data_IF_739867240120
#
_entry.id   IF_739867240120
#
_cell.length_a   1.000
_cell.length_b   1.000
_cell.length_c   1.000
_cell.angle_alpha   90.00
_cell.angle_beta   90.00
_cell.angle_gamma   90.00
#
_symmetry.space_group_name_H-M   'P 1'
#
loop_
_entity.id
_entity.type
_entity.pdbx_description
1 polymer ?
#
# COMPACT_ATOMS: atom_id res chain seq x y z
N UNK A 1 3.33 17.53 -17.11
CA UNK A 1 1.95 18.39 -16.34
C UNK A 1 1.18 17.26 -15.25
N UNK A 2 1.67 17.23 -14.27
CA UNK A 2 1.19 16.21 -12.92
C UNK A 2 -0.90 16.30 -13.07
N UNK A 3 -1.57 15.02 -13.82
CA UNK A 3 -2.95 15.99 -13.59
C UNK A 3 -3.58 14.91 -12.64
N UNK A 4 -3.55 15.84 -11.46
CA UNK A 4 -4.42 15.15 -10.44
C UNK A 4 -4.57 14.24 -9.80
N UNK A 5 -3.35 13.53 -9.03
CA UNK A 5 -3.17 12.75 -7.68
C UNK A 5 -4.21 13.39 -6.88
N UNK A 6 -5.51 12.00 -6.30
CA UNK A 6 -6.65 12.43 -5.92
C UNK A 6 -6.57 12.64 -4.29
N UNK A 7 -6.37 13.78 -3.74
CA UNK A 7 -5.91 14.57 -2.35
C UNK A 7 -6.32 13.14 -1.35
N UNK A 8 -8.06 12.28 -1.65
CA UNK A 8 -8.33 11.32 -0.61
C UNK A 8 -7.58 10.21 -1.02
N UNK A 9 -7.16 9.82 -1.93
CA UNK A 9 -6.42 8.54 -2.44
C UNK A 9 -5.06 8.97 -1.18
N UNK A 10 -4.13 9.98 -1.46
CA UNK A 10 -2.97 10.05 -0.77
C UNK A 10 -3.31 10.09 0.24
N UNK A 11 -4.60 10.51 1.40
CA UNK A 11 -4.90 10.96 2.52
C UNK A 11 -5.41 9.32 2.98
N UNK A 12 -5.93 8.22 2.61
CA UNK A 12 -6.43 7.02 2.56
C UNK A 12 -5.16 6.23 2.46
N UNK A 13 -4.14 6.29 2.32
CA UNK A 13 -2.88 5.99 2.10
C UNK A 13 -1.96 6.42 3.70
N UNK A 14 -1.74 7.51 3.79
CA UNK A 14 -1.53 8.06 4.78
C UNK A 14 -1.80 7.69 6.02
N UNK A 15 -3.03 7.73 6.00
CA UNK A 15 -4.17 7.44 7.51
C UNK A 15 -3.82 5.74 7.66
N UNK A 16 -3.98 5.11 6.38
CA UNK A 16 -3.59 3.61 6.63
C UNK A 16 -2.37 3.12 7.35
N UNK A 17 -1.07 3.80 7.75
CA UNK A 17 -0.42 3.43 8.15
C UNK A 17 -0.48 3.66 9.47
N UNK A 18 -0.89 4.60 10.38
CA UNK A 18 -1.83 4.50 11.59
C UNK A 18 -2.61 3.35 12.17
N UNK A 19 -3.54 3.24 10.86
CA UNK A 19 -4.04 2.14 11.58
C UNK A 19 -3.78 0.45 11.37
N UNK A 20 -2.92 0.75 10.77
CA UNK A 20 -2.38 -0.77 10.39
C UNK A 20 -1.27 -0.68 12.20
N UNK A 21 -0.97 0.34 12.74
CA UNK A 21 -0.50 0.00 13.91
C UNK A 21 -1.56 -0.30 15.15
N UNK A 22 -2.64 1.03 14.79
CA UNK A 22 -3.61 0.39 15.85
C UNK A 22 -4.30 -0.80 15.94
N UNK A 23 -4.79 -1.33 14.51
CA UNK A 23 -5.04 -3.15 14.52
C UNK A 23 -4.24 -4.00 15.10
N UNK A 24 -2.94 -3.66 15.02
CA UNK A 24 -1.85 -4.49 15.32
C UNK A 24 -1.76 -4.60 16.68
N UNK A 25 -2.12 -3.38 17.83
CA UNK A 25 -1.90 -3.51 19.04
C UNK A 25 -3.35 -4.31 19.35
N UNK A 26 -4.19 -4.69 18.84
CA UNK A 26 -5.80 -5.24 19.22
C UNK A 26 -4.68 -7.08 19.19
N UNK A 27 -5.85 -7.74 20.28
CA UNK A 27 -5.67 -9.26 20.09
C UNK A 27 -5.98 -9.67 19.01
N UNK A 28 -5.00 -10.70 18.53
CA UNK A 28 -4.75 -11.44 17.44
C UNK A 28 -4.53 -10.40 15.94
N UNK A 29 -4.43 -8.87 16.53
CA UNK A 29 -4.48 -7.69 15.29
C UNK A 29 -3.41 -8.43 14.06
N UNK A 30 -2.23 -8.60 13.94
CA UNK A 30 -1.29 -9.12 13.14
C UNK A 30 -2.22 -10.21 12.28
N UNK A 31 -2.59 -11.18 12.72
CA UNK A 31 -3.50 -11.81 12.62
C UNK A 31 -4.50 -11.74 11.14
N UNK A 32 -5.31 -10.73 11.87
CA UNK A 32 -6.26 -9.79 11.12
C UNK A 32 -6.02 -9.89 10.25
N UNK A 33 -4.61 -8.18 9.78
CA UNK A 33 -4.14 -8.12 8.85
C UNK A 33 -3.38 -9.19 7.94
N UNK A 34 -2.94 -10.14 8.60
CA UNK A 34 -2.68 -10.88 7.48
C UNK A 34 -4.13 -11.45 6.60
N UNK A 35 -4.69 -12.13 7.31
CA UNK A 35 -6.00 -12.34 6.68
C UNK A 35 -6.93 -11.52 5.93
N UNK A 36 -6.73 -10.22 5.69
CA UNK A 36 -7.54 -9.23 5.47
C UNK A 36 -6.36 -8.72 4.03
N UNK A 37 -5.19 -8.90 4.24
CA UNK A 37 -4.50 -7.97 3.29
C UNK A 37 -3.41 -9.65 2.32
N UNK A 38 -4.31 -11.04 2.50
CA UNK A 38 -3.73 -12.29 1.94
C UNK A 38 -2.39 -12.54 2.05
N UNK A 39 -2.04 -12.55 3.12
CA UNK A 39 -0.29 -13.07 3.20
C UNK A 39 0.08 -13.90 3.22
N UNK A 40 0.98 -14.51 2.60
CA UNK A 40 0.87 -16.40 2.47
C UNK A 40 1.68 -16.86 3.63
N UNK A 41 2.31 -15.67 4.28
CA UNK A 41 2.36 -16.21 5.81
C UNK A 41 2.09 -15.42 7.14
N UNK A 42 1.87 -15.72 8.17
CA UNK A 42 1.25 -15.03 9.44
C UNK A 42 2.20 -13.88 9.22
N UNK A 43 1.99 -12.71 9.47
CA UNK A 43 2.44 -11.31 9.66
C UNK A 43 3.15 -11.72 11.18
N UNK A 44 4.46 -11.38 11.31
CA UNK A 44 5.62 -11.34 12.41
C UNK A 44 5.29 -10.34 12.91
N UNK A 45 5.20 -8.83 11.83
CA UNK A 45 5.17 -7.82 12.45
C UNK A 45 4.43 -7.09 11.68
N UNK A 46 4.58 -5.63 11.90
CA UNK A 46 3.56 -4.47 11.12
C UNK A 46 4.58 -4.25 9.77
N UNK A 47 5.83 -4.11 10.20
CA UNK A 47 6.75 -3.77 8.97
C UNK A 47 6.67 -4.29 8.22
N UNK A 48 6.77 -5.68 7.74
CA UNK A 48 6.44 -6.60 6.79
C UNK A 48 5.41 -6.07 5.85
N UNK A 49 4.62 -5.82 5.98
CA UNK A 49 3.09 -5.22 5.66
C UNK A 49 3.47 -3.72 5.18
N UNK A 50 3.75 -2.98 6.12
CA UNK A 50 4.17 -1.69 5.26
C UNK A 50 5.07 -1.15 4.57
N UNK A 51 6.23 -2.19 4.20
CA UNK A 51 7.11 -2.45 3.61
C UNK A 51 6.62 -3.20 2.15
N UNK A 52 6.24 -3.88 2.23
CA UNK A 52 5.56 -4.39 0.86
C UNK A 52 4.58 -3.46 0.30
N UNK A 53 3.72 -2.53 0.99
CA UNK A 53 2.51 -1.64 0.36
C UNK A 53 3.49 0.01 0.22
N UNK A 54 4.62 -0.41 1.23
CA UNK A 54 5.40 1.60 0.92
C UNK A 54 6.09 0.64 -0.75
N UNK A 55 6.48 -0.39 -1.11
CA UNK A 55 7.41 -0.96 -2.43
C UNK A 55 6.30 -0.59 -3.61
N UNK A 56 4.96 -1.42 -3.21
CA UNK A 56 4.17 -1.08 -4.52
C UNK A 56 4.22 0.60 -4.60
N UNK A 57 3.81 1.65 -3.98
CA UNK A 57 3.81 2.82 -3.70
C UNK A 57 4.92 3.76 -4.80
N UNK A 58 5.92 3.00 -4.23
CA UNK A 58 7.84 3.39 -4.77
C UNK A 58 7.50 3.02 -6.31
N UNK A 59 7.26 1.69 -6.44
CA UNK A 59 7.50 1.77 -8.33
C UNK A 59 6.50 2.27 -9.05
N UNK A 60 5.45 2.45 -8.91
CA UNK A 60 4.24 3.33 -9.00
C UNK A 60 4.72 4.47 -9.53
N UNK A 61 4.91 5.43 -8.08
CA UNK A 61 5.47 6.87 -8.18
C UNK A 61 6.97 7.08 -9.46
N UNK A 62 7.76 6.14 -9.17
CA UNK A 62 9.23 5.90 -9.56
C UNK A 62 8.75 5.63 -11.21
N UNK A 63 7.86 4.22 -12.20
CA UNK A 63 7.30 4.38 -13.19
C UNK A 63 6.59 4.66 -13.43
N UNK A 64 5.62 6.13 -13.09
CA UNK A 64 4.38 6.31 -13.20
C UNK A 64 4.21 6.55 -15.04
N UNK A 65 4.59 5.65 -15.91
CA UNK A 65 4.47 5.87 -17.00
C UNK A 65 2.95 6.65 -17.88
N UNK A 66 3.24 7.23 -18.56
CA UNK A 66 2.25 8.00 -18.98
C UNK A 66 1.00 7.22 -19.89
N UNK A 67 1.16 6.01 -20.34
CA UNK A 67 0.67 5.25 -20.83
C UNK A 67 0.07 3.69 -19.68
N UNK A 68 1.05 3.61 -19.19
CA UNK A 68 0.46 2.16 -17.72
C UNK A 68 -0.57 3.15 -16.99
N UNK A 69 -0.41 4.50 -16.48
CA UNK A 69 -1.32 5.11 -15.69
C UNK A 69 -1.65 4.58 -14.27
N UNK A 70 -0.83 3.71 -13.62
CA UNK A 70 -0.83 2.74 -12.70
C UNK A 70 -1.03 3.54 -11.44
N UNK A 71 -0.53 4.50 -11.20
CA UNK A 71 -0.89 5.67 -9.72
C UNK A 71 -2.54 5.77 -10.04
N UNK A 72 -3.00 6.32 -11.24
CA UNK A 72 -4.58 6.72 -11.29
C UNK A 72 -5.83 4.96 -10.75
N UNK A 73 -4.52 4.22 -11.85
CA UNK A 73 -5.63 2.56 -11.45
C UNK A 73 -6.15 2.59 -9.80
N UNK A 74 -4.86 2.96 -8.96
CA UNK A 74 -4.82 2.30 -7.35
C UNK A 74 -5.39 3.43 -6.89
N UNK A 75 -5.43 4.90 -7.33
CA UNK A 75 -5.94 5.94 -6.91
C UNK A 75 -7.80 5.77 -6.81
N UNK A 76 -8.10 5.40 -8.19
CA UNK A 76 -9.26 4.91 -8.93
C UNK A 76 -10.15 4.37 -7.94
N UNK A 77 -9.40 2.99 -7.42
CA UNK A 77 -9.77 1.31 -6.73
C UNK A 77 -10.03 2.05 -5.57
N UNK A 78 -8.99 3.39 -4.88
CA UNK A 78 -9.14 3.60 -3.29
C UNK A 78 -10.32 4.51 -3.30
N UNK A 79 -9.95 5.26 -3.87
CA UNK A 79 -11.38 6.59 -3.42
C UNK A 79 -13.02 5.18 -3.84
N UNK A 80 -13.15 4.71 -5.16
CA UNK A 80 -13.88 3.94 -5.41
C UNK A 80 -14.84 3.23 -4.68
N UNK A 81 -13.70 2.94 -3.27
CA UNK A 81 -13.68 1.86 -2.53
C UNK A 81 -14.18 3.06 -0.79
N UNK A 82 -14.18 4.18 -0.47
CA UNK A 82 -14.31 5.02 0.19
C UNK A 82 -15.78 4.97 1.28
N UNK A 83 -16.49 4.44 0.58
CA UNK A 83 -18.26 4.48 1.15
C UNK A 83 -18.30 2.63 1.57
N UNK A 84 -17.23 1.62 0.71
CA UNK A 84 -18.05 0.70 0.69
C UNK A 84 -17.28 -0.37 1.90
N UNK A 85 -16.38 0.33 2.32
CA UNK A 85 -15.20 -0.42 3.11
C UNK A 85 -14.32 0.58 3.97
N UNK A 86 -13.54 0.19 5.59
CA UNK A 86 -12.76 0.99 6.19
C UNK A 86 -11.73 1.46 5.35
N UNK A 87 -10.68 1.98 5.60
CA UNK A 87 -9.08 2.41 5.34
C UNK A 87 -8.73 1.16 4.87
N UNK A 88 -8.21 -0.15 5.93
CA UNK A 88 -7.59 -1.45 5.02
C UNK A 88 -8.51 -1.60 4.03
N UNK A 89 -9.82 -1.98 3.82
CA UNK A 89 -10.47 -2.51 2.75
C UNK A 89 -10.12 -1.46 1.42
N UNK A 90 -10.37 -0.32 1.55
CA UNK A 90 -9.74 0.56 0.52
C UNK A 90 -8.14 0.37 -0.19
N UNK A 91 -7.55 0.20 1.22
CA UNK A 91 -5.94 -0.11 0.29
C UNK A 91 -6.00 -1.16 -0.44
N UNK A 92 -6.42 -2.05 0.55
CA UNK A 92 -6.81 -3.58 0.01
C UNK A 92 -7.25 -3.53 -1.79
N UNK A 93 -8.14 -2.42 -2.34
CA UNK A 93 -8.37 -2.59 -3.08
C UNK A 93 -7.65 -2.45 -4.39
N UNK A 94 -7.09 -1.08 -3.93
CA UNK A 94 -5.92 -0.80 -4.40
C UNK A 94 -4.44 -1.52 -4.56
N UNK A 95 -4.24 -2.29 -3.37
CA UNK A 95 -3.24 -3.57 -4.15
C UNK A 95 -3.80 -4.39 -4.81
N UNK A 96 -5.50 -4.69 -5.18
CA UNK A 96 -5.71 -5.88 -5.99
C UNK A 96 -6.11 -4.82 -7.27
N UNK A 97 -5.72 -4.18 -7.24
CA UNK A 97 -5.84 -3.01 -8.78
C UNK A 97 -4.25 -2.98 -9.31
N UNK A 98 -3.71 -3.04 -8.84
CA UNK A 98 -2.37 -3.11 -8.66
C UNK A 98 -1.83 -4.67 -8.93
N UNK A 99 -1.89 -5.30 -8.71
CA UNK A 99 -1.79 -7.12 -9.14
C UNK A 99 -3.06 -7.60 -9.88
N UNK A 100 -2.52 -7.18 -11.67
CA UNK A 100 -3.25 -7.88 -12.56
C UNK A 100 -3.34 -9.46 -12.67
N UNK A 101 -2.15 -9.99 -11.62
CA UNK A 101 -1.91 -11.31 -12.12
C UNK A 101 -3.10 -12.62 -11.08
N UNK A 102 -3.36 -11.19 -10.27
CA UNK A 102 -4.78 -12.03 -9.27
C UNK A 102 -3.98 -13.10 -8.39
N UNK A 103 -3.22 -12.81 -7.69
CA UNK A 103 -2.13 -13.89 -6.58
C UNK A 103 -3.42 -14.29 -5.25
N UNK A 104 -3.03 -15.50 -5.45
CA UNK A 104 -3.88 -16.02 -4.34
C UNK A 104 -3.20 -15.37 -2.96
N UNK A 105 -2.32 -15.09 -2.92
CA UNK A 105 -1.34 -14.64 -1.99
C UNK A 105 -0.23 -13.53 -2.05
N UNK A 106 -0.02 -12.63 -0.80
CA UNK A 106 1.01 -11.74 -0.97
C UNK A 106 2.61 -12.89 -0.56
N UNK A 107 4.07 -13.02 -0.37
CA UNK A 107 4.59 -12.80 -0.07
C UNK A 107 5.03 -11.97 0.35
N UNK A 108 5.42 -11.57 1.75
CA UNK A 108 5.97 -10.21 2.45
C UNK A 108 7.54 -11.07 2.64
N UNK A 109 8.53 -10.73 1.63
CA UNK A 109 10.09 -10.94 2.06
C UNK A 109 10.48 -10.19 3.31
N UNK A 110 11.22 -10.80 4.23
CA UNK A 110 11.98 -10.09 5.25
C UNK A 110 13.38 -9.70 4.80
N UNK A 111 13.70 -8.14 4.90
CA UNK A 111 13.75 -7.04 4.04
C UNK A 111 15.19 -7.31 3.59
N UNK A 112 15.17 -6.93 2.20
CA UNK A 112 17.07 -7.15 1.33
C UNK A 112 17.90 -5.34 1.91
N UNK A 113 18.48 -5.66 2.16
CA UNK A 113 19.21 -4.00 2.16
C UNK A 113 18.77 -2.64 1.13
N UNK A 114 18.68 -3.27 0.06
CA UNK A 114 17.90 -2.74 -0.83
C UNK A 114 16.81 -1.72 -0.22
N UNK A 115 15.61 -2.55 -0.40
CA UNK A 115 14.29 -2.13 0.73
C UNK A 115 14.36 -1.43 2.02
N UNK A 116 15.53 -1.10 3.01
CA UNK A 116 15.79 -0.19 3.97
C UNK A 116 16.57 0.87 3.05
N UNK A 117 17.37 0.80 2.44
CA UNK A 117 17.86 2.12 1.68
C UNK A 117 16.76 2.98 1.00
N UNK A 118 16.16 2.56 0.06
CA UNK A 118 14.94 2.65 -0.57
C UNK A 118 14.11 3.81 0.34
N UNK A 119 13.42 3.05 1.64
CA UNK A 119 12.37 3.64 2.29
C UNK A 119 12.88 4.52 2.88
N UNK A 120 14.47 5.18 3.21
CA UNK A 120 14.62 6.45 3.25
C UNK A 120 14.95 7.70 1.94
N UNK A 121 14.63 6.89 1.02
CA UNK A 121 14.65 7.60 -0.37
C UNK A 121 12.64 8.18 -0.22
N UNK A 122 12.25 7.26 -0.06
CA UNK A 122 10.42 7.27 -0.11
C UNK A 122 9.76 8.46 0.53
N UNK A 123 10.40 8.70 2.18
CA UNK A 123 10.22 10.07 2.49
C UNK A 123 10.82 11.57 2.16
N UNK A 124 11.60 11.46 1.47
CA UNK A 124 11.73 12.16 0.09
C UNK A 124 11.72 12.61 -0.84
N UNK A 125 11.15 11.30 -1.36
CA UNK A 125 10.56 10.72 -2.43
C UNK A 125 8.91 11.64 -3.05
N UNK A 126 8.42 10.87 -1.79
CA UNK A 126 6.97 11.23 -1.58
C UNK A 126 6.67 12.93 -1.52
N UNK A 127 7.75 13.51 -1.23
CA UNK A 127 7.76 15.50 -1.42
C UNK A 127 7.94 15.62 -2.15
N UNK A 128 8.83 15.12 -2.86
CA UNK A 128 9.09 15.34 -5.01
C UNK A 128 8.08 15.18 -5.75
N UNK A 129 7.44 14.08 -5.74
CA UNK A 129 5.91 14.15 -6.55
C UNK A 129 4.73 15.40 -6.00
N UNK A 130 4.98 16.39 -5.36
CA UNK A 130 3.75 17.09 -5.07
C UNK A 130 4.27 18.69 -5.46
#
# INVERSE_FOLDING_TARGET
MVQDTSESCYNTIRESWYVIDRVAKEPNGLSILSKRFKTCKKLSTTSNLKDFLGSIYMEVAQYNDPHENTLKVICDAIDGAANKTDVLGQILEGVLAYDWEKLPCYELEDQSETSIGWAWQVDHMLLLLL
#
